data_IF_194511729961
#
_entry.id   IF_194511729961
#
_cell.length_a   1.000
_cell.length_b   1.000
_cell.length_c   1.000
_cell.angle_alpha   90.00
_cell.angle_beta   90.00
_cell.angle_gamma   90.00
#
_symmetry.space_group_name_H-M   'P 1'
#
loop_
_entity.id
_entity.type
_entity.pdbx_description
1 polymer ?
#
# COMPACT_ATOMS: atom_id res chain seq x y z
N UNK A 1 -6.80 19.98 26.85
CA UNK A 1 -6.23 20.11 25.37
C UNK A 1 -8.36 20.41 25.54
N UNK A 2 -8.09 21.76 24.36
CA UNK A 2 -9.52 22.06 24.20
C UNK A 2 -10.42 21.45 22.97
N UNK A 3 -11.57 21.73 23.37
CA UNK A 3 -12.58 21.13 22.13
C UNK A 3 -12.32 21.60 20.89
N UNK A 4 -11.67 22.96 21.02
CA UNK A 4 -11.61 23.67 19.40
C UNK A 4 -10.13 23.37 19.33
N UNK A 5 -9.35 22.90 19.97
CA UNK A 5 -7.88 22.21 19.39
C UNK A 5 -8.16 21.40 18.92
N UNK A 6 -8.93 19.95 18.92
CA UNK A 6 -9.21 18.75 18.46
C UNK A 6 -9.90 18.95 16.74
N UNK A 7 -10.74 19.79 16.96
CA UNK A 7 -11.76 20.02 15.75
C UNK A 7 -11.00 20.43 14.70
N UNK A 8 -9.52 21.60 15.09
CA UNK A 8 -8.46 22.38 14.45
C UNK A 8 -7.80 21.33 13.67
N UNK A 9 -7.02 20.09 14.99
CA UNK A 9 -6.54 19.08 14.26
C UNK A 9 -7.00 18.44 12.80
N UNK A 10 -8.57 18.03 13.39
CA UNK A 10 -9.42 17.02 12.45
C UNK A 10 -9.52 17.87 11.08
N UNK A 11 -9.62 18.93 10.90
CA UNK A 11 -9.48 20.05 9.71
C UNK A 11 -8.09 19.92 8.53
N UNK A 12 -7.11 19.96 10.00
CA UNK A 12 -5.90 19.49 9.25
C UNK A 12 -5.72 17.95 8.92
N UNK A 13 -6.14 17.11 9.19
CA UNK A 13 -5.90 15.76 8.96
C UNK A 13 -6.80 15.80 7.59
N UNK A 14 -7.83 16.16 7.15
CA UNK A 14 -8.99 16.32 6.37
C UNK A 14 -7.32 16.65 4.77
N UNK A 15 -7.01 17.67 4.87
CA UNK A 15 -6.87 18.78 4.59
C UNK A 15 -5.07 18.10 3.73
N UNK A 16 -4.32 17.63 5.15
CA UNK A 16 -3.05 16.79 4.39
C UNK A 16 -3.80 14.79 3.87
N UNK A 17 -5.03 14.61 4.11
CA UNK A 17 -5.10 13.18 3.55
C UNK A 17 -5.66 13.36 1.59
N UNK A 18 -6.18 14.92 1.82
CA UNK A 18 -6.41 15.41 0.09
C UNK A 18 -5.31 15.56 -0.70
N UNK A 19 -4.24 16.31 0.39
CA UNK A 19 -3.01 16.78 -0.27
C UNK A 19 -2.14 15.33 -0.63
N UNK A 20 -2.24 14.11 0.47
CA UNK A 20 -1.42 12.85 0.13
C UNK A 20 -2.13 12.29 -1.29
N UNK A 21 -3.56 12.56 -1.28
CA UNK A 21 -4.33 12.05 -2.43
C UNK A 21 -4.14 12.46 -3.78
N UNK A 22 -3.26 13.73 -3.92
CA UNK A 22 -3.24 14.31 -4.94
C UNK A 22 -2.24 14.04 -5.35
N UNK A 23 -0.74 13.58 -4.62
CA UNK A 23 0.23 13.23 -4.47
C UNK A 23 0.64 12.15 -5.07
N UNK A 24 -0.55 11.14 -4.46
CA UNK A 24 -0.33 9.64 -4.96
C UNK A 24 -0.45 9.38 -6.64
N UNK A 25 -1.18 10.56 -6.75
CA UNK A 25 -2.16 10.23 -7.86
C UNK A 25 -0.43 10.42 -9.35
N UNK A 26 0.03 11.68 -8.90
CA UNK A 26 1.44 12.64 -9.64
C UNK A 26 2.65 11.37 -9.49
N UNK A 27 2.47 10.04 -8.21
CA UNK A 27 3.87 9.76 -8.33
C UNK A 27 3.15 8.40 -9.03
N UNK A 28 1.88 8.02 -9.20
CA UNK A 28 1.34 7.05 -10.09
C UNK A 28 1.91 6.79 -11.37
N UNK A 29 1.24 8.50 -11.78
CA UNK A 29 1.33 8.70 -13.23
C UNK A 29 2.61 8.70 -13.40
N UNK A 30 4.04 9.20 -12.79
CA UNK A 30 5.40 8.60 -13.24
C UNK A 30 6.08 8.23 -13.15
N UNK A 31 5.26 6.59 -12.07
CA UNK A 31 5.14 5.40 -12.22
C UNK A 31 5.07 4.38 -13.43
N UNK A 32 3.93 4.88 -14.11
CA UNK A 32 3.26 4.41 -15.12
C UNK A 32 4.01 4.83 -16.08
N UNK A 33 4.32 6.15 -16.74
CA UNK A 33 5.23 6.52 -17.87
C UNK A 33 6.60 5.35 -17.65
N UNK A 34 7.59 5.37 -16.49
CA UNK A 34 9.02 4.67 -16.27
C UNK A 34 8.56 2.98 -16.76
N UNK A 35 7.61 2.86 -16.20
CA UNK A 35 6.98 1.05 -16.37
C UNK A 35 6.80 1.07 -17.94
N UNK A 36 6.04 2.03 -18.72
CA UNK A 36 5.88 1.91 -19.99
C UNK A 36 6.72 1.79 -20.73
N UNK A 37 8.19 2.69 -20.51
CA UNK A 37 9.56 3.14 -21.21
C UNK A 37 9.94 1.68 -21.17
N UNK A 38 10.18 0.77 -19.78
CA UNK A 38 11.15 -0.08 -19.46
C UNK A 38 10.09 -1.26 -20.43
N UNK A 39 9.04 -1.34 -19.89
CA UNK A 39 8.44 -2.54 -21.02
C UNK A 39 8.58 -2.36 -22.62
N UNK A 40 8.70 -1.20 -23.19
CA UNK A 40 8.74 -0.84 -24.57
C UNK A 40 10.05 -1.31 -24.76
N UNK A 41 11.20 -0.94 -24.27
CA UNK A 41 12.49 -0.95 -24.42
C UNK A 41 13.07 -2.30 -23.61
N UNK A 42 12.41 -3.48 -23.04
CA UNK A 42 12.45 -4.64 -22.10
C UNK A 42 13.99 -4.41 -20.78
N UNK A 43 13.38 -3.25 -20.29
CA UNK A 43 14.08 -3.06 -19.49
C UNK A 43 13.82 -3.55 -17.99
N UNK A 44 14.89 -3.89 -17.24
CA UNK A 44 14.86 -4.65 -15.99
C UNK A 44 15.47 -3.60 -15.28
N UNK A 45 16.45 -3.04 -15.68
CA UNK A 45 16.57 -1.92 -14.82
C UNK A 45 17.13 -0.81 -15.52
N UNK A 46 16.94 0.35 -14.33
CA UNK A 46 16.67 2.02 -15.21
C UNK A 46 17.64 2.70 -14.30
N UNK A 47 18.87 3.39 -14.44
CA UNK A 47 19.37 4.72 -13.66
C UNK A 47 18.91 6.07 -14.40
N UNK A 48 18.96 6.78 -13.21
CA UNK A 48 18.53 8.09 -13.14
C UNK A 48 20.06 8.89 -12.91
N UNK A 49 19.96 10.28 -13.50
CA UNK A 49 21.16 10.99 -13.77
C UNK A 49 22.03 11.50 -12.07
N UNK A 50 21.21 11.35 -11.12
CA UNK A 50 21.68 11.65 -9.85
C UNK A 50 22.17 10.15 -9.13
N UNK A 51 21.82 9.06 -9.41
CA UNK A 51 22.06 7.33 -8.48
C UNK A 51 20.80 7.51 -8.33
N UNK A 52 19.76 7.60 -8.85
CA UNK A 52 18.18 6.79 -9.04
C UNK A 52 18.59 5.62 -9.67
N UNK A 53 17.30 4.46 -9.17
CA UNK A 53 17.53 3.19 -9.48
C UNK A 53 16.04 2.69 -9.75
N UNK A 54 15.87 2.04 -10.60
CA UNK A 54 14.55 1.48 -11.01
C UNK A 54 14.79 0.18 -11.15
N UNK A 55 14.16 -0.76 -10.69
CA UNK A 55 13.62 -2.10 -11.30
C UNK A 55 12.43 -2.66 -11.53
N UNK A 56 12.49 -3.41 -12.80
CA UNK A 56 11.07 -3.84 -12.70
C UNK A 56 11.43 -5.45 -13.91
N UNK A 57 10.99 -6.00 -12.94
CA UNK A 57 11.74 -7.15 -13.56
C UNK A 57 10.42 -8.42 -12.34
N UNK A 58 10.20 -9.71 -13.00
CA UNK A 58 9.00 -10.67 -12.53
C UNK A 58 9.76 -11.48 -11.26
N UNK A 59 9.07 -12.03 -10.60
CA UNK A 59 9.34 -12.03 -9.22
C UNK A 59 8.34 -13.37 -9.11
N UNK A 60 9.13 -14.88 -8.79
CA UNK A 60 8.41 -15.46 -8.55
C UNK A 60 7.95 -15.57 -6.83
N UNK A 61 6.66 -15.22 -6.39
CA UNK A 61 6.64 -15.13 -4.99
C UNK A 61 5.71 -16.83 -4.49
N UNK A 62 5.80 -17.26 -3.34
CA UNK A 62 4.93 -18.15 -3.00
C UNK A 62 4.29 -18.03 -1.64
N UNK A 63 2.92 -18.00 -1.76
CA UNK A 63 2.40 -17.43 -1.27
C UNK A 63 1.10 -18.42 -0.57
N UNK A 64 0.98 -18.92 0.98
CA UNK A 64 0.42 -20.09 1.46
C UNK A 64 -0.86 -19.87 0.59
N UNK A 65 -2.10 -20.70 0.38
CA UNK A 65 -3.21 -20.44 -0.11
C UNK A 65 -4.08 -20.99 1.35
N UNK A 66 -4.38 -19.58 1.91
CA UNK A 66 -5.39 -19.68 3.19
C UNK A 66 -6.54 -20.05 2.13
N UNK A 67 -7.09 -19.79 1.37
CA UNK A 67 -8.46 -20.25 0.89
C UNK A 67 -8.76 -21.77 0.82
N UNK A 68 -7.46 -21.97 -0.01
CA UNK A 68 -8.03 -23.85 -0.18
C UNK A 68 -7.68 -24.96 1.19
N UNK A 69 -6.41 -23.90 1.84
CA UNK A 69 -5.92 -24.59 2.94
C UNK A 69 -7.38 -24.45 3.90
N UNK A 70 -8.43 -23.59 3.77
CA UNK A 70 -9.29 -23.91 5.02
C UNK A 70 -10.38 -24.18 4.34
N UNK A 71 -10.80 -24.75 3.25
CA UNK A 71 -11.30 -25.34 2.72
C UNK A 71 -11.55 -26.96 2.93
N UNK A 72 -10.29 -27.44 3.23
CA UNK A 72 -9.79 -28.39 3.38
C UNK A 72 -9.46 -29.09 4.69
N UNK A 73 -9.01 -27.95 5.37
CA UNK A 73 -8.73 -28.20 7.01
C UNK A 73 -8.47 -27.18 7.79
N UNK A 74 -10.24 -26.95 7.93
CA UNK A 74 -10.60 -25.96 8.34
C UNK A 74 -10.71 -25.76 10.04
N UNK A 75 -10.51 -27.12 10.38
CA UNK A 75 -10.46 -27.50 12.37
C UNK A 75 -9.08 -27.03 12.43
N UNK A 76 -7.99 -27.46 11.22
CA UNK A 76 -6.62 -27.74 11.55
C UNK A 76 -6.04 -25.83 11.49
N UNK A 77 -6.94 -25.24 10.93
CA UNK A 77 -6.81 -24.12 10.88
C UNK A 77 -7.16 -23.12 11.93
N UNK A 78 -8.53 -23.30 12.25
CA UNK A 78 -8.75 -22.66 13.54
C UNK A 78 -8.32 -22.82 15.00
N UNK A 79 -7.63 -24.22 14.99
CA UNK A 79 -7.19 -24.64 16.56
C UNK A 79 -5.77 -23.78 16.47
N UNK A 80 -4.87 -23.11 15.63
CA UNK A 80 -3.83 -21.95 15.49
C UNK A 80 -3.76 -20.45 15.80
N UNK A 81 -6.02 -20.52 15.76
CA UNK A 81 -6.24 -19.10 15.92
C UNK A 81 -5.79 -18.47 17.59
N UNK A 82 -5.68 -17.63 17.70
CA UNK A 82 -6.04 -16.51 18.93
C UNK A 82 -6.33 -15.68 18.71
N UNK A 83 -7.56 -15.66 20.40
CA UNK A 83 -8.34 -13.96 19.64
C UNK A 83 -7.46 -13.00 20.48
N UNK A 84 -7.38 -12.04 19.28
CA UNK A 84 -6.61 -10.77 19.57
C UNK A 84 -8.00 -9.47 19.50
N UNK A 85 -7.55 -8.64 20.63
CA UNK A 85 -8.24 -7.34 21.01
C UNK A 85 -7.42 -6.22 20.07
N UNK A 86 -8.19 -5.33 19.28
CA UNK A 86 -7.26 -4.08 19.00
C UNK A 86 -8.51 -3.11 18.59
N UNK A 87 -8.22 -1.55 18.72
CA UNK A 87 -8.74 -0.71 18.34
C UNK A 87 -8.69 -0.15 17.22
N UNK A 88 -9.76 -0.06 16.00
CA UNK A 88 -9.97 0.68 15.10
C UNK A 88 -9.97 1.91 14.78
N UNK A 89 -8.57 2.41 14.49
CA UNK A 89 -9.60 4.57 14.29
C UNK A 89 -9.45 4.44 12.42
N UNK A 90 -11.21 4.97 12.44
CA UNK A 90 -11.11 5.25 11.44
C UNK A 90 -11.66 6.78 10.89
N UNK A 91 -11.52 7.53 9.94
CA UNK A 91 -11.42 9.15 9.21
C UNK A 91 -12.34 8.69 8.15
N UNK A 92 -13.04 9.90 8.10
CA UNK A 92 -13.82 10.01 7.24
C UNK A 92 -14.24 11.41 6.16
N UNK A 93 -14.25 12.29 5.12
CA UNK A 93 -14.19 13.37 5.40
C UNK A 93 -15.01 13.59 3.75
#
# INVERSE_FOLDING_TARGET
MSELYIQNVIRSLKQLEIAKEKIDKEIKEHESEIKKYMQMYNLEELHGMNGEKVIYKEILGRRFDTKSFKQNFAELYYSYMKDTKSLRFKFNY
#
